data_IF_408639108307
#
_entry.id   IF_408639108307
#
_cell.length_a   1.000
_cell.length_b   1.000
_cell.length_c   1.000
_cell.angle_alpha   90.00
_cell.angle_beta   90.00
_cell.angle_gamma   90.00
#
_symmetry.space_group_name_H-M   'P 1'
#
loop_
_entity.id
_entity.type
_entity.pdbx_description
1 polymer ?
#
# COMPACT_ATOMS: atom_id res chain seq x y z
N UNK A 1 -33.49 -0.25 -51.57
CA UNK A 1 -33.78 -1.15 -50.67
C UNK A 1 -32.66 -2.47 -50.65
N UNK A 2 -31.58 -2.77 -50.43
CA UNK A 2 -30.94 -3.88 -50.33
C UNK A 2 -29.92 -3.56 -49.23
N UNK A 3 -30.22 -4.07 -47.92
CA UNK A 3 -29.58 -4.28 -47.28
C UNK A 3 -28.55 -5.39 -46.85
N UNK A 4 -27.35 -5.32 -46.89
CA UNK A 4 -26.31 -6.51 -46.89
C UNK A 4 -25.25 -5.99 -45.38
N UNK A 5 -26.23 -6.82 -44.67
CA UNK A 5 -25.27 -6.70 -43.34
C UNK A 5 -24.23 -7.21 -43.23
N UNK A 6 -23.09 -6.55 -43.28
CA UNK A 6 -21.49 -7.21 -43.05
C UNK A 6 -21.34 -7.15 -41.61
N UNK A 7 -21.61 -8.05 -40.74
CA UNK A 7 -21.30 -8.55 -39.61
C UNK A 7 -20.32 -7.48 -38.94
N UNK A 8 -20.51 -6.86 -37.57
CA UNK A 8 -20.13 -7.06 -36.33
C UNK A 8 -18.92 -7.25 -35.70
N UNK A 9 -17.15 -7.09 -36.60
CA UNK A 9 -16.22 -7.71 -36.32
C UNK A 9 -16.21 -7.37 -34.83
N UNK A 10 -16.51 -8.04 -33.68
CA UNK A 10 -16.25 -8.04 -32.41
C UNK A 10 -14.70 -7.89 -32.56
N UNK A 11 -13.76 -7.37 -32.56
CA UNK A 11 -12.65 -6.65 -32.07
C UNK A 11 -12.71 -6.67 -30.19
N UNK A 12 -12.70 -8.00 -29.68
CA UNK A 12 -12.85 -8.30 -28.32
C UNK A 12 -11.34 -8.71 -28.50
N UNK A 13 -10.09 -7.97 -28.59
CA UNK A 13 -8.81 -8.03 -28.16
C UNK A 13 -8.29 -7.85 -26.46
N UNK A 14 -9.27 -9.02 -25.91
CA UNK A 14 -9.14 -8.99 -24.46
C UNK A 14 -7.65 -8.29 -24.06
N UNK A 15 -7.16 -7.07 -23.98
CA UNK A 15 -5.87 -6.66 -23.50
C UNK A 15 -5.61 -7.86 -22.01
N UNK A 16 -5.21 -8.55 -21.98
CA UNK A 16 -4.30 -10.06 -21.28
C UNK A 16 -2.97 -9.00 -21.01
N UNK A 17 -2.74 -7.54 -20.50
CA UNK A 17 -2.14 -7.04 -19.71
C UNK A 17 -1.55 -7.88 -18.55
N UNK A 18 -0.32 -8.72 -19.06
CA UNK A 18 0.63 -10.04 -17.47
C UNK A 18 0.19 -8.42 -16.53
N UNK A 19 0.24 -8.66 -15.36
CA UNK A 19 0.16 -7.91 -14.35
C UNK A 19 1.26 -7.49 -14.22
N UNK A 20 2.46 -6.34 -14.63
CA UNK A 20 3.61 -6.38 -14.71
C UNK A 20 3.83 -5.76 -13.02
N UNK A 21 5.00 -6.87 -12.84
CA UNK A 21 5.43 -6.74 -11.41
C UNK A 21 5.59 -5.58 -10.60
N UNK A 22 4.72 -4.95 -10.03
CA UNK A 22 4.58 -3.76 -9.51
C UNK A 22 6.09 -3.30 -8.93
N UNK A 23 7.05 -2.88 -9.96
CA UNK A 23 8.57 -2.51 -9.36
C UNK A 23 8.26 -1.11 -8.32
N UNK A 24 8.50 -2.25 -7.46
CA UNK A 24 8.52 -1.09 -5.85
C UNK A 24 9.73 -1.16 -5.83
N UNK A 25 10.60 -0.40 -6.82
CA UNK A 25 12.03 0.24 -6.59
C UNK A 25 12.01 0.81 -4.97
N UNK A 26 13.14 0.45 -4.31
CA UNK A 26 12.75 0.95 -2.83
C UNK A 26 12.77 -0.97 -2.07
N UNK A 27 13.55 -1.20 -1.72
CA UNK A 27 13.33 -2.09 -0.33
C UNK A 27 12.16 -2.02 0.64
N UNK A 28 11.86 -0.42 1.15
CA UNK A 28 10.42 -0.42 1.82
C UNK A 28 9.34 -0.48 0.99
N UNK A 29 9.54 0.01 0.07
CA UNK A 29 8.17 -0.16 -0.79
C UNK A 29 7.67 -1.50 -1.51
N UNK A 30 8.79 -2.47 -1.71
CA UNK A 30 8.42 -4.14 -1.64
C UNK A 30 7.85 -4.68 -0.25
N UNK A 31 8.70 -4.11 0.74
CA UNK A 31 8.05 -4.60 2.48
C UNK A 31 6.98 -4.35 2.77
N UNK A 32 6.46 -2.80 2.73
CA UNK A 32 5.01 -2.20 2.76
C UNK A 32 4.00 -3.00 1.66
N UNK A 33 3.91 -2.90 0.67
CA UNK A 33 3.01 -3.79 -0.23
C UNK A 33 2.65 -5.14 -0.13
N UNK A 34 4.14 -5.87 0.83
CA UNK A 34 3.89 -6.87 1.14
C UNK A 34 3.30 -7.58 2.35
N UNK A 35 3.42 -6.55 2.95
CA UNK A 35 2.85 -6.59 4.32
C UNK A 35 1.24 -5.71 4.54
N UNK A 36 0.65 -5.54 3.29
CA UNK A 36 -0.53 -5.12 3.24
C UNK A 36 -1.38 -6.23 2.31
N UNK A 37 -0.84 -7.13 2.05
CA UNK A 37 -1.55 -8.37 1.64
C UNK A 37 -2.01 -9.02 2.64
N UNK A 38 -3.62 -9.30 3.02
CA UNK A 38 -4.57 -9.84 3.36
C UNK A 38 -4.09 -10.79 3.84
N UNK A 39 -4.09 -12.39 2.39
CA UNK A 39 -3.78 -13.54 2.99
C UNK A 39 -2.22 -13.52 3.64
N UNK A 40 -1.45 -12.83 4.04
CA UNK A 40 0.00 -12.81 4.64
C UNK A 40 0.94 -12.08 4.05
N UNK A 41 1.96 -11.49 4.80
CA UNK A 41 3.21 -10.94 3.87
C UNK A 41 4.09 -11.66 2.89
N UNK A 42 3.83 -13.52 2.99
CA UNK A 42 4.91 -14.38 2.23
C UNK A 42 3.88 -15.23 1.81
N UNK A 43 2.76 -14.96 1.22
CA UNK A 43 1.62 -15.76 0.87
C UNK A 43 2.03 -16.05 -0.76
N UNK A 44 2.87 -14.59 -1.57
CA UNK A 44 2.86 -14.27 -2.90
C UNK A 44 4.77 -14.93 -3.02
N UNK A 45 5.28 -15.19 -3.35
CA UNK A 45 6.65 -16.38 -3.72
C UNK A 45 7.41 -14.69 -3.74
N UNK A 46 7.11 -14.07 -4.57
CA UNK A 46 7.80 -12.64 -5.10
C UNK A 46 7.65 -11.67 -3.63
N UNK A 47 7.07 -12.21 -2.57
CA UNK A 47 7.13 -11.26 -1.54
C UNK A 47 8.47 -12.08 -0.27
N UNK A 48 8.79 -13.29 -0.48
CA UNK A 48 9.42 -14.27 0.77
C UNK A 48 10.91 -13.05 0.32
N UNK A 49 11.86 -12.94 -0.84
CA UNK A 49 13.06 -12.40 -0.79
C UNK A 49 13.00 -10.80 0.28
N UNK A 50 11.84 -9.67 -0.09
CA UNK A 50 12.11 -8.75 0.73
C UNK A 50 12.05 -8.76 2.27
N UNK A 51 10.76 -9.94 2.49
CA UNK A 51 10.61 -9.98 3.82
C UNK A 51 11.75 -10.71 4.70
N UNK A 52 12.37 -11.80 3.87
CA UNK A 52 13.55 -12.32 4.47
C UNK A 52 14.83 -10.85 4.90
N UNK A 53 15.10 -10.26 3.92
CA UNK A 53 15.52 -8.89 4.32
C UNK A 53 15.08 -8.22 5.21
N UNK A 54 14.08 -7.65 5.39
CA UNK A 54 13.45 -7.13 6.48
C UNK A 54 13.42 -7.56 7.63
N UNK A 55 13.25 -9.11 7.99
CA UNK A 55 13.82 -9.86 9.67
C UNK A 55 15.62 -9.80 9.53
N UNK A 56 16.13 -10.44 8.65
CA UNK A 56 17.72 -9.91 8.77
C UNK A 56 18.28 -8.26 9.35
N UNK A 57 17.61 -7.44 8.86
CA UNK A 57 17.69 -6.40 8.84
C UNK A 57 17.19 -5.60 10.68
N UNK A 58 15.84 -6.17 10.98
CA UNK A 58 15.52 -5.63 12.23
C UNK A 58 16.31 -6.61 12.72
N UNK A 59 16.60 -8.27 12.96
CA UNK A 59 17.19 -8.95 13.63
C UNK A 59 18.99 -8.09 14.12
N UNK A 60 19.46 -7.52 13.40
CA UNK A 60 20.41 -6.81 13.51
C UNK A 60 20.49 -5.26 14.41
N UNK A 61 19.08 -5.35 14.58
CA UNK A 61 18.83 -3.86 14.99
C UNK A 61 18.65 -2.69 14.28
N UNK A 62 18.69 -2.99 12.80
CA UNK A 62 18.44 -1.80 11.61
C UNK A 62 17.06 -1.33 11.61
N UNK A 63 16.98 -0.12 11.31
CA UNK A 63 15.28 0.18 11.31
C UNK A 63 14.30 0.20 9.92
N UNK A 64 13.27 -0.06 10.23
CA UNK A 64 12.09 -0.16 9.26
C UNK A 64 12.54 0.48 8.26
N UNK A 65 12.44 -0.36 6.82
CA UNK A 65 13.02 0.02 5.33
C UNK A 65 12.13 1.50 5.00
N UNK A 66 12.80 2.52 4.66
CA UNK A 66 11.41 3.52 3.92
C UNK A 66 11.26 3.46 3.13
N UNK A 67 10.18 4.08 2.42
CA UNK A 67 9.78 3.55 0.90
C UNK A 67 9.49 5.11 0.45
N UNK A 68 10.12 5.14 -0.68
CA UNK A 68 10.10 6.67 -1.28
C UNK A 68 8.61 6.82 -2.42
N UNK A 69 8.17 5.88 -2.92
CA UNK A 69 7.16 5.57 -3.84
C UNK A 69 5.91 5.85 -2.96
N UNK A 70 5.91 5.93 -1.50
CA UNK A 70 4.83 6.36 -0.70
C UNK A 70 4.61 7.66 -0.73
N UNK A 71 5.81 8.81 -1.22
CA UNK A 71 5.86 10.54 -0.88
C UNK A 71 6.04 10.73 0.17
N UNK A 72 6.26 10.11 1.45
CA UNK A 72 6.71 10.37 2.34
C UNK A 72 7.86 10.93 2.66
N UNK A 73 8.35 12.31 2.75
CA UNK A 73 9.94 12.54 2.73
C UNK A 73 10.19 12.27 4.87
N UNK A 74 9.04 13.06 5.43
CA UNK A 74 9.25 13.05 7.11
C UNK A 74 8.36 12.99 7.86
N UNK A 75 8.28 12.67 9.35
CA UNK A 75 7.09 12.33 9.95
C UNK A 75 7.40 13.32 11.35
N UNK A 76 6.20 14.09 11.94
CA UNK A 76 6.34 14.93 13.12
C UNK A 76 5.68 14.36 13.91
N UNK A 77 5.13 13.81 15.40
CA UNK A 77 4.12 13.08 15.80
C UNK A 77 4.19 14.48 16.94
N UNK A 78 3.19 15.14 17.08
CA UNK A 78 2.51 15.78 18.16
C UNK A 78 1.90 15.23 18.81
N UNK A 79 1.95 15.82 20.55
CA UNK A 79 0.58 15.52 21.67
C UNK A 79 0.83 13.91 22.11
N UNK A 80 1.78 13.25 21.49
CA UNK A 80 2.64 11.81 21.59
C UNK A 80 1.86 10.68 22.72
N UNK A 81 1.32 11.70 24.07
CA UNK A 81 1.16 11.12 25.08
C UNK A 81 -0.77 11.52 25.58
N UNK A 82 -1.01 12.09 24.50
CA UNK A 82 -2.81 12.62 24.49
C UNK A 82 -3.45 11.50 23.52
N UNK A 83 -4.09 10.06 24.23
CA UNK A 83 -5.17 9.60 23.43
C UNK A 83 -5.89 10.45 22.17
N UNK A 84 -6.72 11.80 22.60
CA UNK A 84 -7.65 12.64 22.22
C UNK A 84 -6.63 13.71 21.27
N UNK A 85 -5.42 13.98 21.20
CA UNK A 85 -4.73 14.81 20.67
C UNK A 85 -4.07 14.80 19.83
N UNK A 86 -3.19 13.56 20.24
CA UNK A 86 -2.28 13.03 18.84
C UNK A 86 -2.47 13.25 17.53
N UNK A 87 -1.03 13.75 16.71
CA UNK A 87 -1.42 13.49 15.33
C UNK A 87 -0.34 13.56 14.85
N UNK A 88 -0.44 13.10 13.52
CA UNK A 88 1.00 12.48 12.88
C UNK A 88 1.07 14.01 11.85
N UNK A 89 2.57 14.87 11.61
CA UNK A 89 2.27 15.88 10.70
C UNK A 89 3.15 15.02 9.21
N UNK A 90 2.68 14.67 8.07
CA UNK A 90 3.69 14.16 7.42
C UNK A 90 3.81 15.43 6.40
N UNK A 91 5.17 15.27 5.90
CA UNK A 91 5.88 15.96 4.70
C UNK A 91 6.24 15.20 4.02
N UNK A 92 5.56 15.48 2.42
CA UNK A 92 5.60 14.59 1.31
C UNK A 92 7.06 15.37 0.29
N UNK A 93 7.65 14.34 -0.73
CA UNK A 93 8.57 14.81 -1.58
C UNK A 93 8.12 15.72 -2.48
N UNK A 94 7.13 16.37 -2.47
CA UNK A 94 6.68 16.67 -3.24
C UNK A 94 6.26 18.28 -2.52
N UNK A 95 6.92 18.54 -1.54
CA UNK A 95 6.65 19.42 -0.94
C UNK A 95 5.50 19.74 0.40
N UNK A 96 4.21 18.85 0.11
CA UNK A 96 3.04 19.03 0.54
C UNK A 96 3.26 18.68 1.67
N UNK A 97 2.19 19.38 2.90
CA UNK A 97 1.97 18.95 4.41
C UNK A 97 0.54 18.32 4.42
N UNK A 98 0.51 17.42 5.34
CA UNK A 98 -0.39 16.53 5.28
C UNK A 98 -0.79 16.62 6.80
N UNK A 99 -1.40 16.93 7.69
CA UNK A 99 -1.86 16.23 9.14
C UNK A 99 -2.80 15.19 9.47
N UNK A 100 -2.64 14.15 9.81
CA UNK A 100 -3.53 13.10 10.62
C UNK A 100 -3.69 12.96 11.73
N UNK A 101 -4.99 12.67 12.04
CA UNK A 101 -5.35 12.98 13.24
C UNK A 101 -4.91 11.18 13.94
N UNK A 102 -4.51 11.00 14.76
CA UNK A 102 -4.77 9.26 15.72
C UNK A 102 -5.32 9.69 17.15
N UNK A 103 -6.11 10.42 17.28
CA UNK A 103 -7.09 9.97 18.02
C UNK A 103 -7.82 8.97 18.14
N UNK A 104 -8.00 8.30 19.65
CA UNK A 104 -8.04 6.80 19.57
C UNK A 104 -7.66 6.14 18.70
N UNK A 105 -6.71 5.81 18.34
CA UNK A 105 -6.47 4.94 17.18
C UNK A 105 -5.96 3.62 17.49
N UNK A 106 -5.82 3.78 19.18
CA UNK A 106 -6.00 2.30 19.61
C UNK A 106 -7.48 2.03 20.30
N UNK A 107 -8.59 2.61 19.47
CA UNK A 107 -9.76 1.97 19.61
C UNK A 107 -10.80 1.60 18.54
N UNK A 108 -9.65 2.07 17.69
CA UNK A 108 -10.21 1.74 16.21
C UNK A 108 -11.12 0.70 16.31
N UNK A 109 -12.55 0.12 15.69
CA UNK A 109 -13.32 -0.96 15.66
C UNK A 109 -12.54 -1.97 14.51
N UNK A 110 -12.54 -3.23 15.24
CA UNK A 110 -12.01 -4.14 13.88
C UNK A 110 -12.46 -4.40 12.86
N UNK A 111 -13.74 -3.68 12.26
CA UNK A 111 -14.98 -3.38 11.10
C UNK A 111 -13.87 -2.17 9.94
N UNK A 112 -12.83 -1.25 10.73
CA UNK A 112 -12.20 -0.59 10.09
C UNK A 112 -10.63 -0.93 9.61
N UNK A 113 -10.67 -2.37 10.11
CA UNK A 113 -8.90 -2.89 9.51
C UNK A 113 -9.37 -4.50 9.32
N UNK A 114 -10.80 -4.98 8.66
CA UNK A 114 -11.30 -5.61 7.79
C UNK A 114 -10.81 -5.58 6.01
N UNK A 115 -10.32 -6.55 6.13
CA UNK A 115 -9.90 -6.65 4.27
C UNK A 115 -10.88 -6.94 3.25
N UNK A 116 -11.60 -6.09 2.43
CA UNK A 116 -12.23 -5.91 1.27
C UNK A 116 -13.50 -6.45 1.53
N UNK A 117 -14.48 -6.04 2.45
CA UNK A 117 -16.07 -6.17 2.00
C UNK A 117 -16.61 -5.05 1.36
N UNK A 118 -16.75 -5.34 0.31
CA UNK A 118 -17.81 -4.56 -0.46
C UNK A 118 -19.36 -4.51 0.14
N UNK A 119 -19.87 -3.17 0.87
CA UNK A 119 -21.21 -3.39 0.32
C UNK A 119 -22.20 -3.60 -0.39
N UNK A 120 -22.98 -5.00 -0.16
CA UNK A 120 -23.84 -5.29 -1.57
C UNK A 120 -25.28 -4.31 -1.45
#
# INVERSE_FOLDING_TARGET
MLHRRHAIIASAMALCMPATPAQANDLGCQVLLCLSNPGGATQYGACVPPMVKLWERLALGGSFPGCSGGGVAKTKVYDRNSATRRRVVMTFADGRQTTYSLANIERLPQAAIEPGTTPR
#
